data_IF_688692545166
#
_entry.id   IF_688692545166
#
_cell.length_a   1.000
_cell.length_b   1.000
_cell.length_c   1.000
_cell.angle_alpha   90.00
_cell.angle_beta   90.00
_cell.angle_gamma   90.00
#
_symmetry.space_group_name_H-M   'P 1'
#
loop_
_entity.id
_entity.type
_entity.pdbx_description
1 polymer ?
#
# COMPACT_ATOMS: atom_id res chain seq x y z
N UNK A 1 0.82 7.02 5.55
CA UNK A 1 1.58 6.40 6.53
C UNK A 1 1.47 6.88 7.96
N UNK A 2 1.13 5.98 9.01
CA UNK A 2 1.08 6.78 10.14
C UNK A 2 1.64 5.47 11.25
N UNK A 3 2.70 5.68 12.33
CA UNK A 3 3.21 5.16 13.45
C UNK A 3 3.67 3.67 12.79
N UNK A 4 4.88 3.88 11.92
CA UNK A 4 5.31 3.17 10.91
C UNK A 4 4.55 1.74 10.18
N UNK A 5 2.90 2.06 9.95
CA UNK A 5 2.09 1.61 9.22
C UNK A 5 2.05 2.36 7.67
N UNK A 6 1.41 1.18 7.16
CA UNK A 6 1.38 1.88 5.85
C UNK A 6 0.32 1.36 5.40
N UNK A 7 -1.09 2.15 5.42
CA UNK A 7 -2.42 1.54 4.66
C UNK A 7 -2.99 1.99 3.41
N UNK A 8 -2.91 1.27 2.87
CA UNK A 8 -3.59 1.11 1.04
C UNK A 8 -5.48 0.92 1.16
N UNK A 9 -5.94 1.78 0.62
CA UNK A 9 -7.26 1.53 1.09
C UNK A 9 -8.09 2.40 -0.64
N UNK A 10 -9.15 1.48 -0.73
CA UNK A 10 -10.02 2.26 -1.93
C UNK A 10 -11.19 0.82 -2.44
N UNK A 11 -11.77 1.33 -3.22
CA UNK A 11 -13.20 0.99 -3.55
C UNK A 11 -12.90 0.23 -5.41
N UNK A 12 -13.21 -1.36 -5.73
CA UNK A 12 -12.91 -1.63 -6.79
C UNK A 12 -14.62 -1.80 -7.28
N UNK A 13 -15.15 -0.60 -8.54
CA UNK A 13 -16.51 -0.21 -8.85
C UNK A 13 -16.53 -1.63 -10.01
N UNK A 14 -17.70 -2.09 -9.57
CA UNK A 14 -18.25 -2.91 -10.72
C UNK A 14 -19.24 -2.24 -12.02
N UNK A 15 -18.51 -1.84 -12.72
CA UNK A 15 -19.31 -0.63 -13.82
C UNK A 15 -20.52 -1.60 -14.24
N UNK A 16 -20.33 -2.83 -14.16
CA UNK A 16 -21.77 -3.53 -15.06
C UNK A 16 -22.77 -3.31 -14.07
N UNK A 17 -22.40 -3.62 -12.76
CA UNK A 17 -23.79 -3.23 -12.00
C UNK A 17 -24.60 -2.07 -12.32
N UNK A 18 -23.83 -0.85 -12.62
CA UNK A 18 -25.00 0.36 -13.31
C UNK A 18 -25.94 -0.25 -14.36
N UNK A 19 -25.50 -1.42 -14.67
CA UNK A 19 -26.51 -1.11 -16.37
C UNK A 19 -27.65 -1.89 -15.84
N UNK A 20 -28.30 -2.06 -14.66
CA UNK A 20 -29.57 -2.96 -14.32
C UNK A 20 -29.06 -4.55 -14.38
N UNK A 21 -30.24 -5.29 -13.86
CA UNK A 21 -29.56 -6.67 -14.07
C UNK A 21 -30.66 -7.61 -15.04
N UNK A 22 -30.35 -6.87 -16.11
CA UNK A 22 -30.75 -7.27 -17.53
C UNK A 22 -29.90 -8.08 -17.84
N UNK A 23 -29.35 -9.10 -17.26
CA UNK A 23 -28.82 -10.37 -17.84
C UNK A 23 -28.31 -11.07 -18.49
N UNK A 24 -26.59 -10.39 -18.27
CA UNK A 24 -25.30 -11.32 -18.83
C UNK A 24 -24.26 -11.32 -17.99
N UNK A 25 -24.46 -11.46 -16.82
CA UNK A 25 -23.27 -11.64 -16.02
C UNK A 25 -23.67 -13.43 -16.05
N UNK A 26 -22.96 -14.04 -16.36
CA UNK A 26 -23.13 -15.81 -16.09
C UNK A 26 -21.67 -16.26 -15.22
N UNK A 27 -20.67 -15.13 -15.24
CA UNK A 27 -19.75 -16.01 -14.45
C UNK A 27 -18.90 -14.45 -14.06
N UNK A 28 -18.49 -14.56 -12.45
CA UNK A 28 -17.25 -13.51 -12.04
C UNK A 28 -15.96 -14.42 -11.96
N UNK A 29 -14.59 -13.90 -12.56
CA UNK A 29 -14.11 -14.11 -11.44
C UNK A 29 -13.52 -13.37 -10.80
N UNK A 30 -13.78 -12.02 -11.05
CA UNK A 30 -13.06 -10.51 -10.36
C UNK A 30 -13.73 -10.58 -9.39
N UNK A 31 -13.04 -9.79 -8.19
CA UNK A 31 -13.71 -9.35 -7.30
C UNK A 31 -14.02 -7.73 -6.92
N UNK A 32 -15.05 -7.35 -6.74
CA UNK A 32 -15.53 -6.12 -6.63
C UNK A 32 -16.01 -5.61 -5.11
N UNK A 33 -15.65 -4.26 -4.63
CA UNK A 33 -15.89 -3.77 -3.30
C UNK A 33 -14.95 -3.00 -2.71
N UNK A 34 -15.19 -2.53 -1.63
CA UNK A 34 -14.10 -2.06 -0.79
C UNK A 34 -12.56 -2.86 -0.49
N UNK A 35 -11.67 -2.47 -0.74
CA UNK A 35 -9.98 -3.15 0.22
C UNK A 35 -9.31 -1.97 1.10
N UNK A 36 -8.63 -2.96 1.96
CA UNK A 36 -7.55 -2.13 2.70
C UNK A 36 -6.86 -3.35 2.84
N UNK A 37 -5.54 -2.76 3.04
CA UNK A 37 -4.42 -3.66 3.33
C UNK A 37 -3.47 -2.56 4.49
N UNK A 38 -2.69 -3.30 5.13
CA UNK A 38 -1.97 -2.52 5.94
C UNK A 38 -0.52 -3.50 6.32
N UNK A 39 0.45 -2.56 6.01
CA UNK A 39 1.75 -2.94 6.16
C UNK A 39 2.52 -2.62 7.44
N UNK A 40 3.04 -3.05 8.14
CA UNK A 40 3.93 -2.63 9.16
C UNK A 40 5.59 -2.35 8.73
N UNK A 41 6.11 -1.37 8.11
CA UNK A 41 7.60 -1.14 8.03
C UNK A 41 8.27 -0.92 9.41
N UNK A 42 9.55 -2.46 9.38
CA UNK A 42 10.39 -2.39 10.31
C UNK A 42 11.37 -1.38 10.29
N UNK A 43 11.46 0.03 9.27
CA UNK A 43 12.15 0.53 9.36
C UNK A 43 11.94 2.15 9.65
N UNK A 44 12.42 3.31 10.74
CA UNK A 44 11.78 4.02 10.16
C UNK A 44 12.65 5.05 8.97
N UNK A 45 10.97 5.75 8.34
CA UNK A 45 10.68 6.29 7.01
C UNK A 45 10.92 7.93 7.17
N UNK A 46 11.38 8.70 6.19
CA UNK A 46 11.40 10.25 5.86
C UNK A 46 9.90 10.09 5.48
N UNK A 47 8.72 10.22 5.68
CA UNK A 47 7.68 10.43 6.06
C UNK A 47 7.03 11.01 4.62
N UNK A 48 7.79 12.62 5.03
CA UNK A 48 7.55 13.40 4.41
C UNK A 48 7.85 13.54 2.57
N UNK A 49 8.49 12.15 2.22
CA UNK A 49 9.13 11.84 1.09
C UNK A 49 8.49 11.01 0.60
N UNK A 50 7.48 10.47 0.74
CA UNK A 50 7.06 8.97 0.48
C UNK A 50 6.44 9.85 -1.19
N UNK A 51 6.43 8.58 -1.96
CA UNK A 51 5.77 8.84 -3.48
C UNK A 51 5.19 8.04 -3.38
N UNK A 52 4.03 7.77 -4.25
CA UNK A 52 3.46 6.83 -4.82
C UNK A 52 2.79 6.92 -6.26
N UNK A 53 3.15 6.39 -7.09
CA UNK A 53 2.68 6.35 -8.27
C UNK A 53 1.58 5.06 -9.00
N UNK A 54 0.53 5.07 -9.24
CA UNK A 54 -0.37 4.21 -10.12
C UNK A 54 -0.22 4.31 -11.50
N UNK A 55 -0.05 2.87 -12.35
CA UNK A 55 0.06 2.81 -13.45
C UNK A 55 -0.39 1.19 -14.00
N UNK A 56 -1.42 1.11 -15.23
CA UNK A 56 -1.49 0.16 -15.54
C UNK A 56 -2.15 -1.30 -14.20
N UNK A 57 -2.43 -0.82 -13.43
CA UNK A 57 -3.50 -1.31 -12.32
C UNK A 57 -2.33 -1.55 -11.18
N UNK A 58 -1.49 -0.89 -10.96
CA UNK A 58 -0.05 -1.33 -10.13
C UNK A 58 0.10 -0.11 -9.20
N UNK A 59 -0.17 -0.13 -8.17
CA UNK A 59 0.39 0.88 -7.24
C UNK A 59 1.53 0.52 -6.76
N UNK A 60 2.59 1.24 -7.03
CA UNK A 60 4.47 1.47 -6.61
C UNK A 60 4.30 2.41 -5.85
N UNK A 61 4.26 2.24 -4.16
CA UNK A 61 4.80 3.51 -3.24
C UNK A 61 6.33 3.22 -2.71
N UNK A 62 7.00 4.44 -2.99
CA UNK A 62 8.40 4.20 -2.35
C UNK A 62 8.09 5.05 -1.12
N UNK A 63 9.20 4.54 -0.25
CA UNK A 63 9.49 5.23 1.66
C UNK A 63 10.63 5.17 1.68
N UNK A 64 10.94 6.39 1.75
CA UNK A 64 12.69 6.70 1.76
C UNK A 64 12.77 6.09 3.28
N UNK A 65 14.01 5.33 3.23
CA UNK A 65 15.04 5.11 4.72
C UNK A 65 15.25 6.24 5.41
N UNK A 66 15.20 6.86 6.30
CA UNK A 66 16.12 7.40 6.89
C UNK A 66 17.63 7.14 7.18
N UNK A 67 18.26 7.84 6.60
CA UNK A 67 19.64 7.64 6.93
C UNK A 67 20.18 7.52 8.32
N UNK A 68 20.59 6.17 8.81
CA UNK A 68 21.02 6.03 10.56
C UNK A 68 22.72 6.78 10.00
N UNK A 69 23.10 7.61 10.92
CA UNK A 69 24.64 7.99 11.19
C UNK A 69 24.70 6.90 12.18
N UNK A 70 25.64 5.70 10.98
CA UNK A 70 26.04 4.97 11.59
C UNK A 70 27.61 5.34 12.54
N UNK A 71 26.76 5.69 13.56
CA UNK A 71 28.01 5.26 15.05
C UNK A 71 27.86 4.05 15.24
N UNK A 72 28.68 3.19 14.95
CA UNK A 72 28.91 2.09 15.31
C UNK A 72 29.58 1.99 16.89
N UNK A 73 28.50 1.79 18.01
CA UNK A 73 28.75 1.54 19.70
C UNK A 73 29.44 0.51 19.26
N UNK A 74 30.97 0.64 19.69
CA UNK A 74 32.12 0.01 19.75
C UNK A 74 31.87 -0.47 21.60
N UNK A 75 31.61 -1.44 21.37
CA UNK A 75 30.96 -2.48 23.05
C UNK A 75 33.03 -3.04 23.28
N UNK A 76 33.58 -2.28 24.48
CA UNK A 76 34.81 -2.72 24.36
C UNK A 76 34.30 -4.22 25.79
N UNK A 77 34.60 -4.90 25.47
CA UNK A 77 34.81 -6.36 26.49
C UNK A 77 36.32 -6.29 27.46
N UNK A 78 36.17 -6.23 28.89
CA UNK A 78 37.63 -6.02 29.90
C UNK A 78 37.20 -8.13 30.11
#
# INVERSE_FOLDING_TARGET
>A
YDEGKLTVSGKSVNERKSEGDRGNHRWSERRFGSFSRTISIPSRIDSDRIEAQFSNGILSIVLPKIEQSRSKKQIAIN
#
